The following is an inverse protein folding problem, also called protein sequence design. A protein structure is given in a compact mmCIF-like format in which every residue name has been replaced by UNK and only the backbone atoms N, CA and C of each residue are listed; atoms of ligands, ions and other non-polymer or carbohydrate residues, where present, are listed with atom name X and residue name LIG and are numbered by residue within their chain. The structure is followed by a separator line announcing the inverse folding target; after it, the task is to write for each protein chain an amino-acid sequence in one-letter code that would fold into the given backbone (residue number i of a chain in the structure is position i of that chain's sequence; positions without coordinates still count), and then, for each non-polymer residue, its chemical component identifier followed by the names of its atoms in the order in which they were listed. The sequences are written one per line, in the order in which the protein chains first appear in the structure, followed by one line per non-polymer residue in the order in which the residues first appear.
data_IF_381398153699
#
_entry.id   IF_381398153699
#
_cell.length_a   1.000
_cell.length_b   1.000
_cell.length_c   1.000
_cell.angle_alpha   90.00
_cell.angle_beta   90.00
_cell.angle_gamma   90.00
#
_symmetry.space_group_name_H-M   'P 1'
#
loop_
_entity.id
_entity.type
_entity.pdbx_description
1 polymer ?
#
# COMPACT_ATOMS: atom_id res chain seq x y z
N UNK A 1 15.76 -20.13 8.30
CA UNK A 1 14.38 -20.62 8.19
C UNK A 1 14.21 -20.05 6.86
N UNK A 2 13.68 -21.42 6.07
CA UNK A 2 13.55 -21.76 4.87
C UNK A 2 11.87 -21.87 4.83
N UNK A 3 11.19 -20.41 4.89
CA UNK A 3 9.70 -20.50 4.57
C UNK A 3 9.80 -20.78 2.52
N UNK A 4 9.35 -21.55 2.83
CA UNK A 4 9.47 -21.88 0.93
C UNK A 4 7.98 -21.99 0.10
N UNK A 5 7.25 -22.31 1.12
CA UNK A 5 5.61 -22.21 0.63
C UNK A 5 5.15 -21.11 0.21
N UNK A 6 4.66 -21.00 -1.31
CA UNK A 6 3.78 -19.92 -1.67
C UNK A 6 2.64 -19.72 -0.57
N UNK A 7 2.14 -18.35 -0.57
CA UNK A 7 0.42 -18.10 0.37
C UNK A 7 -0.63 -19.15 -0.51
N UNK A 8 -0.59 -19.80 -1.42
CA UNK A 8 -1.49 -20.72 -1.95
C UNK A 8 -1.24 -22.33 -1.21
N UNK A 9 -0.18 -22.88 -1.02
CA UNK A 9 0.68 -23.74 -0.10
C UNK A 9 0.58 -23.71 1.16
N UNK A 10 0.53 -22.59 1.32
CA UNK A 10 0.80 -21.97 3.00
C UNK A 10 -1.00 -22.76 3.88
N UNK A 11 -1.78 -22.12 2.78
CA UNK A 11 -3.05 -22.21 3.31
C UNK A 11 -3.65 -23.61 3.39
N UNK A 12 -2.57 -24.57 2.11
CA UNK A 12 -3.21 -25.99 2.06
C UNK A 12 -2.61 -26.66 3.23
N UNK A 13 -1.61 -26.07 3.88
CA UNK A 13 -0.33 -26.53 5.14
C UNK A 13 -1.03 -25.78 6.93
N UNK A 14 -1.77 -25.26 6.40
CA UNK A 14 -2.84 -24.31 7.59
C UNK A 14 -2.11 -23.77 8.04
N UNK A 15 -0.80 -23.39 7.45
CA UNK A 15 0.11 -22.18 8.66
C UNK A 15 -0.30 -20.87 8.18
N UNK A 16 -1.14 -20.56 7.10
CA UNK A 16 -1.79 -19.58 6.83
C UNK A 16 -3.63 -19.92 6.84
N UNK A 17 -4.10 -18.41 7.41
CA UNK A 17 -5.74 -18.61 7.21
C UNK A 17 -6.05 -17.75 5.72
N UNK A 18 -6.87 -18.45 4.74
CA UNK A 18 -7.04 -17.92 3.50
C UNK A 18 -7.57 -16.67 3.77
N UNK A 19 -8.14 -16.15 4.85
CA UNK A 19 -8.68 -14.99 4.86
C UNK A 19 -8.01 -13.62 4.61
N UNK A 20 -5.95 -13.88 4.92
CA UNK A 20 -5.14 -13.07 4.70
C UNK A 20 -5.08 -12.90 3.37
N UNK A 21 -5.20 -13.69 2.61
CA UNK A 21 -4.62 -14.12 1.09
C UNK A 21 -5.87 -12.73 0.33
N UNK A 22 -7.20 -12.92 0.69
CA UNK A 22 -8.39 -12.07 0.19
C UNK A 22 -7.70 -10.84 0.97
N UNK A 23 -7.38 -10.43 1.99
CA UNK A 23 -7.49 -9.35 2.52
C UNK A 23 -6.20 -8.74 2.13
N UNK A 24 -4.88 -9.60 1.20
CA UNK A 24 -4.08 -8.80 0.71
C UNK A 24 -4.45 -8.46 -0.16
N UNK A 25 -4.97 -9.55 -1.43
CA UNK A 25 -6.03 -8.75 -2.42
C UNK A 25 -6.47 -7.53 -2.78
N UNK A 26 -7.04 -7.71 -1.64
CA UNK A 26 -8.27 -6.16 -1.45
C UNK A 26 -7.60 -5.05 -1.40
N UNK A 27 -6.57 -5.45 -0.69
CA UNK A 27 -5.67 -4.21 -0.32
C UNK A 27 -4.66 -3.76 -1.28
N UNK A 28 -4.48 -4.87 -2.69
CA UNK A 28 -3.44 -4.16 -3.52
C UNK A 28 -4.18 -4.03 -4.99
N UNK A 29 -5.44 -4.51 -4.51
CA UNK A 29 -6.87 -4.06 -5.74
C UNK A 29 -7.03 -2.32 -5.30
N UNK A 30 -6.64 -2.10 -4.31
CA UNK A 30 -7.31 -0.43 -3.75
C UNK A 30 -6.43 0.72 -3.82
N UNK A 31 -5.07 -0.31 -3.87
CA UNK A 31 -3.67 0.68 -3.97
C UNK A 31 -3.92 1.34 -5.63
N UNK A 32 -4.13 0.04 -6.45
CA UNK A 32 -3.55 0.03 -8.00
C UNK A 32 -4.51 0.61 -8.26
N UNK A 33 -5.90 0.69 -7.86
CA UNK A 33 -7.29 1.40 -8.35
C UNK A 33 -6.97 2.87 -8.05
N UNK A 34 -6.84 3.32 -6.99
CA UNK A 34 -6.26 4.94 -6.70
C UNK A 34 -4.72 5.03 -7.65
N UNK A 35 -4.25 4.12 -7.50
CA UNK A 35 -3.04 4.64 -8.30
C UNK A 35 -3.18 5.62 -9.87
N UNK A 36 -4.34 3.80 -10.41
CA UNK A 36 -4.24 4.36 -11.66
C UNK A 36 -5.31 5.14 -12.16
N UNK A 37 -6.13 6.03 -11.06
CA UNK A 37 -6.87 7.15 -11.07
C UNK A 37 -6.30 8.72 -10.90
N UNK A 38 -4.87 8.65 -9.71
CA UNK A 38 -3.91 9.07 -10.19
C UNK A 38 -4.39 10.06 -8.68
N UNK A 39 -5.20 9.43 -7.59
CA UNK A 39 -5.31 9.67 -6.56
C UNK A 39 -5.30 9.10 -5.39
N UNK A 40 -3.82 8.46 -5.15
CA UNK A 40 -3.06 7.58 -4.31
C UNK A 40 -2.43 8.80 -3.67
N UNK A 41 -3.03 8.91 -2.59
CA UNK A 41 -2.18 9.85 -1.40
C UNK A 41 -1.70 8.84 -0.38
N UNK A 42 -1.57 7.20 0.08
CA UNK A 42 -1.07 6.87 1.21
C UNK A 42 0.02 6.30 0.37
N UNK A 43 1.06 6.30 1.47
CA UNK A 43 2.62 5.85 1.28
C UNK A 43 2.76 3.92 1.93
N UNK A 44 1.49 3.79 2.80
CA UNK A 44 1.07 2.93 3.35
C UNK A 44 0.04 2.38 3.90
N UNK A 45 -0.40 1.21 4.19
CA UNK A 45 -1.36 0.80 4.90
C UNK A 45 -1.43 -0.29 6.06
N UNK A 46 -2.24 0.39 6.70
CA UNK A 46 -2.08 -1.10 8.24
C UNK A 46 -3.32 -1.62 8.37
N UNK A 47 -3.53 -3.10 8.47
CA UNK A 47 -4.64 -3.59 8.54
C UNK A 47 -5.08 -4.46 9.64
N UNK A 48 -5.99 -3.74 10.24
CA UNK A 48 -6.06 -4.64 11.65
C UNK A 48 -7.45 -5.61 11.05
N UNK A 49 -6.86 -7.18 10.94
CA UNK A 49 -7.81 -8.01 10.84
C UNK A 49 -8.88 -8.74 12.12
N UNK A 50 -8.71 -8.42 12.84
CA UNK A 50 -8.91 -8.91 13.98
C UNK A 50 -10.47 -7.57 14.59
N UNK A 51 -10.14 -6.45 13.95
CA UNK A 51 -11.16 -4.96 14.15
C UNK A 51 -11.51 -4.99 13.20
N UNK A 52 -11.18 -5.26 11.76
CA UNK A 52 -11.79 -5.01 10.43
C UNK A 52 -11.75 -3.91 10.23
N UNK A 53 -10.49 -3.03 10.19
CA UNK A 53 -10.55 -1.85 10.42
C UNK A 53 -8.95 -1.58 9.37
N UNK A 54 -8.81 -0.42 8.59
CA UNK A 54 -7.91 -0.23 7.91
C UNK A 54 -7.21 1.11 8.35
N UNK A 55 -6.16 1.64 8.16
CA UNK A 55 -5.62 3.14 8.28
C UNK A 55 -4.43 2.88 7.30
N UNK A 56 -4.67 3.97 7.16
CA UNK A 56 -3.52 5.07 5.70
C UNK A 56 -2.62 5.47 6.14
N UNK A 57 -1.12 5.16 5.85
CA UNK A 57 -0.34 6.45 6.23
C UNK A 57 -0.23 7.54 4.96
N UNK A 58 -0.61 8.32 5.17
CA UNK A 58 -0.60 9.32 4.16
C UNK A 58 0.79 9.85 3.42
N UNK A 59 1.05 10.19 2.26
CA UNK A 59 2.21 10.30 1.41
C UNK A 59 2.81 12.07 1.77
N UNK A 60 2.52 12.44 2.60
CA UNK A 60 2.95 13.95 3.07
C UNK A 60 4.22 14.13 2.27
N UNK A 61 4.37 15.18 1.80
CA UNK A 61 4.81 15.93 1.31
C UNK A 61 6.35 16.16 1.42
N UNK A 62 6.49 16.31 3.17
CA UNK A 62 7.34 16.92 3.76
C UNK A 62 8.32 15.47 4.56
N UNK A 63 7.32 13.97 4.19
CA UNK A 63 7.87 12.77 4.83
C UNK A 63 8.06 12.30 3.57
N UNK A 64 7.75 12.46 2.28
CA UNK A 64 8.28 11.62 1.30
C UNK A 64 9.73 12.51 0.82
N UNK A 65 9.86 14.19 1.18
CA UNK A 65 11.21 15.03 0.73
C UNK A 65 12.25 14.32 1.51
N UNK A 66 11.82 14.35 3.00
CA UNK A 66 13.02 13.73 3.97
C UNK A 66 13.23 12.23 3.40
N UNK A 67 12.30 11.78 2.81
CA UNK A 67 12.83 9.72 2.98
C UNK A 67 13.63 9.89 1.38
N UNK A 68 13.48 10.23 0.58
CA UNK A 68 14.06 10.54 -1.12
C UNK A 68 15.01 11.53 -0.81
N UNK A 69 15.52 12.26 0.41
CA UNK A 69 16.75 13.30 0.10
C UNK A 69 16.60 14.32 -0.52
N UNK A 70 15.45 15.09 -0.97
CA UNK A 70 14.83 16.18 -1.94
C UNK A 70 14.44 17.23 -1.21
N UNK A 71 14.28 18.40 -2.05
CA UNK A 71 13.19 19.42 -1.09
C UNK A 71 11.63 19.33 -1.50
N UNK A 72 10.77 19.54 -0.56
CA UNK A 72 9.41 19.51 -0.57
C UNK A 72 8.94 20.18 -1.92
N UNK A 73 9.30 20.98 -2.10
CA UNK A 73 9.04 22.32 -3.46
C UNK A 73 9.53 21.73 -4.83
N UNK A 74 9.62 20.41 -5.05
CA UNK A 74 10.03 19.33 -5.87
C UNK A 74 9.01 18.34 -5.85
N UNK A 75 8.17 18.49 -4.96
CA UNK A 75 7.38 17.32 -5.31
C UNK A 75 6.04 18.09 -5.22
N UNK A 76 5.79 19.34 -5.08
CA UNK A 76 4.94 19.99 -5.12
C UNK A 76 4.85 20.56 -7.06
N UNK A 77 5.37 20.51 -7.33
CA UNK A 77 5.22 20.29 -9.05
C UNK A 77 4.12 20.36 -9.90
N UNK A 78 3.29 21.71 -9.58
CA UNK A 78 1.84 21.77 -10.31
C UNK A 78 1.49 21.80 -11.66
N UNK A 79 0.32 20.54 -12.50
CA UNK A 79 0.21 20.26 -12.62
C UNK A 79 0.00 21.80 -14.65
N UNK A 80 1.40 22.66 -14.49
CA UNK A 80 1.37 23.69 -15.86
C UNK A 80 1.20 22.79 -17.14
N UNK A 81 1.10 21.61 -17.17
CA UNK A 81 0.96 21.21 -18.81
C UNK A 81 -0.71 21.46 -19.06
N UNK A 82 -0.80 21.95 -19.74
CA UNK A 82 -2.20 22.61 -20.85
C UNK A 82 -2.80 21.74 -21.28
N UNK A 83 -4.91 22.46 -20.76
CA UNK A 83 -5.36 21.64 -21.29
C UNK A 83 -5.34 21.95 -23.22
#
# INVERSE_FOLDING_TARGET
VKDTLDCAEAVIAEDQSPVINQAMATLVLEFMHQLLQGALCWMGAYLDMKAGTMQTVPAEPEILARMLGVKVDTLILHNSRKR
#
